data_IF_651812735956
#
_entry.id   IF_651812735956
#
_cell.length_a   1.000
_cell.length_b   1.000
_cell.length_c   1.000
_cell.angle_alpha   90.00
_cell.angle_beta   90.00
_cell.angle_gamma   90.00
#
_symmetry.space_group_name_H-M   'P 1'
#
loop_
_entity.id
_entity.type
_entity.pdbx_description
1 polymer ?
#
# COMPACT_ATOMS: atom_id res chain seq x y z
N UNK A 1 -9.27 -13.31 36.84
CA UNK A 1 -9.54 -13.69 35.08
C UNK A 1 -8.51 -12.52 34.25
N UNK A 2 -7.15 -12.50 34.34
CA UNK A 2 -6.42 -11.81 33.85
C UNK A 2 -5.28 -12.62 32.99
N UNK A 3 -5.05 -13.97 33.21
CA UNK A 3 -4.35 -14.79 32.55
C UNK A 3 -4.50 -15.26 31.37
N UNK A 4 -6.11 -14.84 31.21
CA UNK A 4 -6.33 -15.76 29.81
C UNK A 4 -6.19 -14.65 28.68
N UNK A 5 -6.26 -13.22 29.37
CA UNK A 5 -5.74 -12.31 27.86
C UNK A 5 -4.01 -12.28 27.59
N UNK A 6 -3.42 -12.91 28.39
CA UNK A 6 -1.67 -12.60 28.36
C UNK A 6 -1.38 -13.89 27.07
N UNK A 7 -2.40 -15.15 27.07
CA UNK A 7 -2.42 -15.71 26.09
C UNK A 7 -3.05 -16.03 24.93
N UNK A 8 -3.71 -15.05 24.71
CA UNK A 8 -4.14 -14.25 23.48
C UNK A 8 -3.50 -13.61 22.46
N UNK A 9 -2.67 -13.07 23.56
CA UNK A 9 -1.85 -12.30 23.14
C UNK A 9 -0.09 -12.53 22.46
N UNK A 10 0.15 -13.84 23.72
CA UNK A 10 1.03 -14.50 23.18
C UNK A 10 0.93 -15.15 21.70
N UNK A 11 -0.38 -15.79 21.73
CA UNK A 11 -0.19 -16.66 20.23
C UNK A 11 -0.44 -15.51 19.12
N UNK A 12 -1.00 -14.56 19.16
CA UNK A 12 -1.55 -13.65 17.95
C UNK A 12 0.54 -13.03 17.53
N UNK A 13 1.20 -12.66 18.63
CA UNK A 13 2.81 -12.26 18.18
C UNK A 13 3.37 -13.56 17.44
N UNK A 14 3.66 -14.60 18.06
CA UNK A 14 4.19 -15.85 17.32
C UNK A 14 3.23 -15.78 15.67
N UNK A 15 2.15 -15.78 15.86
CA UNK A 15 1.59 -16.01 14.49
C UNK A 15 1.75 -15.31 13.18
N UNK A 16 2.14 -13.90 13.99
CA UNK A 16 2.58 -13.04 12.79
C UNK A 16 3.92 -12.90 12.71
N UNK A 17 5.14 -13.50 13.31
CA UNK A 17 6.38 -13.20 13.17
C UNK A 17 6.22 -15.05 12.22
N UNK A 18 5.62 -16.20 12.20
CA UNK A 18 5.85 -17.28 11.48
C UNK A 18 5.30 -16.95 10.32
N UNK A 19 3.87 -16.29 10.00
CA UNK A 19 3.38 -15.88 8.41
C UNK A 19 4.65 -15.24 7.69
N UNK A 20 5.24 -14.30 8.48
CA UNK A 20 6.41 -13.11 7.91
C UNK A 20 7.39 -13.98 7.51
N UNK A 21 7.87 -14.90 8.16
CA UNK A 21 8.83 -15.95 7.57
C UNK A 21 8.37 -16.49 6.62
N UNK A 22 7.39 -17.22 6.48
CA UNK A 22 7.08 -18.00 5.70
C UNK A 22 6.78 -17.13 4.21
N UNK A 23 5.99 -15.84 4.57
CA UNK A 23 6.02 -15.42 3.15
C UNK A 23 7.78 -14.97 2.49
N UNK A 24 7.96 -14.35 4.01
CA UNK A 24 9.97 -13.93 3.19
C UNK A 24 10.63 -14.82 2.69
N UNK A 25 10.41 -16.53 2.86
CA UNK A 25 11.03 -17.20 2.37
C UNK A 25 10.33 -17.46 1.00
N UNK A 26 9.42 -17.31 0.49
CA UNK A 26 8.21 -17.43 -0.28
C UNK A 26 8.75 -16.53 -2.09
N UNK A 27 8.30 -15.47 -0.81
CA UNK A 27 8.97 -13.89 -2.41
C UNK A 27 9.90 -13.41 -1.56
N UNK A 28 11.12 -12.97 -1.98
CA UNK A 28 12.38 -12.65 -1.94
C UNK A 28 12.31 -10.85 -2.10
N UNK A 29 11.46 -10.30 -2.62
CA UNK A 29 11.09 -9.05 -2.31
C UNK A 29 10.04 -8.83 -0.88
N UNK A 30 9.60 -9.67 -0.36
CA UNK A 30 8.91 -9.38 1.02
C UNK A 30 10.27 -9.19 1.91
N UNK A 31 10.48 -8.44 2.78
CA UNK A 31 11.31 -8.29 3.76
C UNK A 31 10.63 -8.72 5.31
N UNK A 32 11.75 -9.27 5.84
CA UNK A 32 10.74 -9.80 6.75
C UNK A 32 10.36 -8.84 8.19
N UNK A 33 11.29 -7.86 8.31
CA UNK A 33 11.07 -6.88 9.25
C UNK A 33 9.97 -5.63 8.80
N UNK A 34 9.68 -5.94 6.96
CA UNK A 34 8.49 -4.60 6.93
C UNK A 34 7.35 -5.29 6.90
N UNK A 35 7.42 -6.60 7.06
CA UNK A 35 6.20 -7.37 7.27
C UNK A 35 5.54 -7.42 8.46
N UNK A 36 6.81 -7.78 9.74
CA UNK A 36 6.30 -7.58 11.08
C UNK A 36 6.10 -6.30 11.00
N UNK A 37 6.91 -5.40 10.69
CA UNK A 37 6.58 -3.43 11.39
C UNK A 37 5.10 -3.49 10.78
N UNK A 38 4.87 -3.87 9.58
CA UNK A 38 3.34 -3.35 8.88
C UNK A 38 2.40 -3.91 9.81
N UNK A 39 2.22 -4.82 10.29
CA UNK A 39 1.57 -5.92 10.70
C UNK A 39 1.37 -5.59 12.43
N UNK A 40 2.41 -5.32 13.02
CA UNK A 40 2.31 -4.68 14.63
C UNK A 40 1.98 -3.45 14.99
N UNK A 41 1.80 -2.78 13.75
CA UNK A 41 1.21 -1.35 13.97
C UNK A 41 0.31 -1.40 13.45
N UNK A 42 -0.76 -2.11 13.30
CA UNK A 42 -2.23 -2.44 13.28
C UNK A 42 -2.37 -2.89 14.26
N UNK A 43 -3.59 -2.72 15.33
CA UNK A 43 -3.81 -2.90 16.48
C UNK A 43 -5.09 -4.30 16.03
N UNK A 44 -5.71 -4.34 15.14
CA UNK A 44 -6.22 -5.08 14.55
C UNK A 44 -5.57 -6.44 14.31
N UNK A 45 -4.37 -6.27 13.05
CA UNK A 45 -3.52 -7.46 12.80
C UNK A 45 -3.07 -7.89 14.53
N UNK A 46 -2.33 -7.03 15.36
CA UNK A 46 -2.32 -7.49 16.77
C UNK A 46 -2.50 -8.38 17.22
N UNK A 47 -4.24 -8.01 17.86
CA UNK A 47 -5.11 -9.29 18.17
C UNK A 47 -5.75 -10.03 17.86
N UNK A 48 -4.98 -10.10 16.40
CA UNK A 48 -5.45 -11.67 15.31
C UNK A 48 -5.56 -13.02 16.08
N UNK A 49 -6.11 -13.69 16.05
CA UNK A 49 -5.93 -15.32 16.80
C UNK A 49 -5.74 -16.48 15.59
N UNK A 50 -5.97 -15.85 14.58
CA UNK A 50 -5.85 -16.85 13.64
C UNK A 50 -5.30 -16.46 12.19
N UNK A 51 -4.45 -17.12 10.92
CA UNK A 51 -4.12 -16.30 9.88
C UNK A 51 -5.70 -15.58 9.00
N UNK A 52 -6.72 -16.32 9.25
CA UNK A 52 -7.48 -15.94 8.23
C UNK A 52 -7.98 -13.92 8.79
N UNK A 53 -8.15 -13.85 10.29
CA UNK A 53 -8.32 -12.98 10.95
C UNK A 53 -7.00 -11.72 10.52
N UNK A 54 -5.90 -12.51 10.38
CA UNK A 54 -4.70 -11.75 10.68
C UNK A 54 -4.63 -10.87 8.45
N UNK A 55 -4.87 -11.87 7.90
CA UNK A 55 -5.35 -11.56 6.06
C UNK A 55 -5.89 -10.79 6.27
N UNK A 56 -7.45 -10.79 7.15
CA UNK A 56 -8.63 -9.59 6.93
C UNK A 56 -8.45 -8.33 7.44
N UNK A 57 -7.60 -8.29 8.49
CA UNK A 57 -7.16 -6.91 9.47
C UNK A 57 -5.81 -6.47 8.38
N UNK A 58 -5.07 -6.85 7.95
CA UNK A 58 -4.08 -6.70 7.23
C UNK A 58 -4.60 -5.71 5.76
N UNK A 59 -5.40 -6.38 4.83
CA UNK A 59 -5.69 -6.24 4.18
C UNK A 59 -6.49 -4.88 3.96
N UNK A 60 -7.44 -4.93 4.75
CA UNK A 60 -8.22 -3.61 5.34
C UNK A 60 -7.50 -2.53 5.93
N UNK A 61 -5.96 -2.75 6.31
CA UNK A 61 -5.29 -1.55 6.69
C UNK A 61 -4.25 -1.11 5.40
N UNK A 62 -3.65 -2.04 4.89
CA UNK A 62 -3.58 -1.72 3.23
C UNK A 62 -4.37 -1.26 2.60
N UNK A 63 -5.68 -1.68 1.90
CA UNK A 63 -6.80 -0.67 1.39
C UNK A 63 -6.88 0.74 2.14
N UNK A 64 -7.00 0.91 3.15
CA UNK A 64 -6.91 2.70 3.76
C UNK A 64 -6.00 3.36 3.38
N UNK A 65 -4.75 2.94 3.56
CA UNK A 65 -3.45 3.30 3.45
C UNK A 65 -3.29 3.71 1.89
N UNK A 66 -4.09 2.92 0.88
CA UNK A 66 -3.82 3.18 -0.58
C UNK A 66 -5.29 4.15 -1.11
N UNK A 67 -6.05 4.08 -0.43
CA UNK A 67 -7.08 5.45 -0.52
C UNK A 67 -6.57 6.64 0.23
N UNK A 68 -5.56 6.69 1.20
CA UNK A 68 -5.52 7.59 1.48
C UNK A 68 -4.02 8.67 0.71
N UNK A 69 -3.16 7.60 0.28
CA UNK A 69 -2.21 8.10 -0.97
C UNK A 69 -3.18 8.29 -2.22
N UNK A 70 -3.74 7.98 -2.57
CA UNK A 70 -4.73 8.06 -3.51
C UNK A 70 -5.19 9.69 -3.39
N UNK A 71 -5.94 9.55 -2.07
CA UNK A 71 -6.61 11.06 -1.70
C UNK A 71 -5.44 12.34 -2.11
N UNK A 72 -4.48 12.02 -1.18
CA UNK A 72 -3.30 12.49 -1.56
C UNK A 72 -2.81 12.92 -2.93
N UNK A 73 -2.29 12.16 -3.74
CA UNK A 73 -2.33 12.34 -4.92
C UNK A 73 -3.16 13.18 -5.59
N UNK A 74 -4.48 13.02 -5.25
CA UNK A 74 -5.50 13.57 -6.24
C UNK A 74 -4.96 15.16 -5.67
N UNK A 75 -5.03 15.49 -4.21
CA UNK A 75 -4.95 16.80 -3.93
C UNK A 75 -3.60 17.47 -5.09
N UNK A 76 -2.37 16.66 -4.94
CA UNK A 76 -1.45 17.68 -5.09
C UNK A 76 -1.47 17.97 -6.72
N UNK A 77 -2.01 16.98 -7.33
CA UNK A 77 -2.31 17.12 -8.89
C UNK A 77 -3.45 18.37 -9.15
N UNK A 78 -4.28 18.65 -8.68
CA UNK A 78 -5.03 19.80 -8.45
C UNK A 78 -4.69 21.10 -8.05
N UNK A 79 -3.95 21.12 -7.07
CA UNK A 79 -3.07 22.24 -6.62
C UNK A 79 -2.19 22.32 -7.87
N UNK A 80 -1.49 21.25 -8.19
CA UNK A 80 -0.36 21.43 -9.36
C UNK A 80 -1.15 22.37 -10.38
N UNK A 81 -2.09 21.51 -11.04
CA UNK A 81 -2.90 22.13 -11.95
C UNK A 81 -3.76 23.68 -11.91
N UNK A 82 -4.13 23.70 -10.49
CA UNK A 82 -4.28 25.28 -10.44
C UNK A 82 -3.34 26.13 -10.24
N UNK A 83 -1.79 25.98 -10.32
CA UNK A 83 -1.01 26.74 -10.10
C UNK A 83 -0.79 27.10 -11.71
N UNK A 84 -0.35 28.56 -11.59
CA UNK A 84 -0.14 29.24 -12.82
C UNK A 84 0.75 29.08 -13.31
N UNK A 85 2.11 28.53 -13.20
CA UNK A 85 3.28 27.85 -13.06
C UNK A 85 2.80 26.49 -14.16
N UNK A 86 1.82 25.76 -13.38
CA UNK A 86 2.02 24.40 -14.27
C UNK A 86 0.83 24.68 -15.67
N UNK A 87 -0.35 25.34 -15.24
CA UNK A 87 -0.57 25.66 -16.20
C UNK A 87 -0.41 26.46 -17.61
N UNK A 88 0.69 26.70 -17.29
CA UNK A 88 1.67 27.44 -18.53
C UNK A 88 2.91 26.56 -19.07
N UNK A 89 3.22 25.26 -17.90
CA UNK A 89 3.77 24.30 -18.40
C UNK A 89 3.36 23.78 -19.61
N UNK A 90 2.24 23.36 -19.27
CA UNK A 90 0.95 22.68 -19.64
C UNK A 90 0.42 22.91 -20.94
N UNK A 91 0.14 24.52 -21.14
CA UNK A 91 -0.03 25.16 -22.17
C UNK A 91 0.79 25.34 -23.16
N UNK A 92 2.10 25.42 -22.87
CA UNK A 92 3.23 25.27 -23.57
C UNK A 92 3.67 23.73 -24.12
N UNK A 93 3.61 22.85 -23.35
CA UNK A 93 3.35 21.59 -23.66
C UNK A 93 2.57 20.70 -24.82
N UNK A 94 1.53 21.42 -24.34
CA UNK A 94 0.32 20.84 -25.42
C UNK A 94 0.98 21.80 -27.13
N UNK A 95 1.19 22.57 -27.28
CA UNK A 95 2.04 23.32 -28.51
C UNK A 95 3.38 22.41 -28.52
N UNK A 96 4.45 22.17 -28.24
CA UNK A 96 5.39 21.16 -28.51
C UNK A 96 4.57 20.09 -28.53
N UNK A 97 4.06 19.32 -27.93
CA UNK A 97 3.31 17.77 -28.13
C UNK A 97 2.28 17.68 -29.53
N UNK A 98 1.37 18.61 -29.86
CA UNK A 98 1.24 18.57 -31.47
C UNK A 98 1.89 18.41 -32.83
N UNK A 99 3.34 18.90 -32.49
CA UNK A 99 4.29 18.60 -33.18
C UNK A 99 5.09 17.13 -33.43
N UNK A 100 4.65 16.42 -32.78
CA UNK A 100 5.68 15.04 -32.26
C UNK A 100 4.22 13.62 -32.19
N UNK A 101 3.25 14.19 -33.15
CA UNK A 101 2.05 13.04 -33.13
C UNK A 101 2.28 12.53 -34.29
N UNK A 102 3.52 11.78 -34.93
CA UNK A 102 4.05 10.20 -35.58
C UNK A 102 4.61 9.42 -34.96
N UNK A 103 4.12 8.36 -35.12
CA UNK A 103 4.67 7.38 -34.59
C UNK A 103 4.93 6.64 -33.36
N UNK A 104 3.75 5.76 -32.69
CA UNK A 104 3.43 4.62 -32.41
C UNK A 104 2.85 3.77 -30.60
N UNK A 105 2.09 3.13 -30.97
CA UNK A 105 1.15 2.65 -29.79
C UNK A 105 2.12 1.35 -29.23
N UNK A 106 1.27 0.81 -28.08
CA UNK A 106 0.86 -0.06 -27.24
C UNK A 106 1.89 -0.76 -26.11
N UNK A 107 1.36 -1.27 -25.22
CA UNK A 107 1.45 -2.08 -24.04
C UNK A 107 1.49 -1.33 -22.72
N UNK A 108 1.00 -2.13 -21.64
CA UNK A 108 -0.31 -2.79 -20.96
C UNK A 108 0.14 -3.75 -19.69
N UNK A 109 -0.22 -3.39 -18.68
CA UNK A 109 -0.10 -4.43 -17.51
C UNK A 109 -1.53 -3.83 -16.72
N UNK A 110 -2.48 -4.90 -16.61
CA UNK A 110 -3.18 -5.70 -16.30
C UNK A 110 -3.33 -6.18 -14.84
N UNK A 111 -3.73 -5.61 -14.52
CA UNK A 111 -4.29 -6.45 -12.95
C UNK A 111 -4.27 -7.83 -12.66
N UNK A 112 -3.75 -8.15 -11.11
CA UNK A 112 -4.34 -9.14 -10.05
C UNK A 112 -4.46 -8.60 -9.02
#
# INVERSE_FOLDING_TARGET
MFFLLLNCFANSQTLIRDSCKKAAAKDQNMKYDFCVKSLESNPHSKSATCIKGLVIASTKNAAFNTINVERIAKTILVEKKTSPEFVKIYSQKSRKQNLRLEMRPLFCVKRF
#
